data_IF_889781588147
#
_entry.id   IF_889781588147
#
_cell.length_a   1.000
_cell.length_b   1.000
_cell.length_c   1.000
_cell.angle_alpha   90.00
_cell.angle_beta   90.00
_cell.angle_gamma   90.00
#
_symmetry.space_group_name_H-M   'P 1'
#
loop_
_entity.id
_entity.type
_entity.pdbx_description
1 polymer ?
#
# COMPACT_ATOMS: atom_id res chain seq x y z
N UNK A 1 -19.00 18.07 -38.60
CA UNK A 1 -19.12 16.54 -38.70
C UNK A 1 -18.37 16.59 -37.01
N UNK A 2 -19.87 16.00 -35.86
CA UNK A 2 -19.40 15.31 -34.59
C UNK A 2 -19.32 13.89 -34.85
N UNK A 3 -18.47 13.21 -34.04
CA UNK A 3 -18.42 11.89 -33.78
C UNK A 3 -18.98 11.49 -32.88
N UNK A 4 -20.19 10.21 -33.31
CA UNK A 4 -21.14 10.31 -32.34
C UNK A 4 -20.73 8.98 -31.52
N UNK A 5 -20.02 9.07 -30.33
CA UNK A 5 -19.23 7.85 -29.60
C UNK A 5 -20.66 7.13 -28.70
N UNK A 6 -21.24 7.15 -29.30
CA UNK A 6 -22.44 6.20 -28.52
C UNK A 6 -22.67 5.04 -28.32
N UNK A 7 -21.57 4.20 -27.98
CA UNK A 7 -21.62 2.83 -27.46
C UNK A 7 -22.55 2.83 -26.83
N UNK A 8 -24.11 2.72 -27.76
CA UNK A 8 -25.23 1.80 -26.96
C UNK A 8 -25.21 0.36 -26.54
N UNK A 9 -24.50 0.56 -24.64
CA UNK A 9 -24.26 -0.80 -23.87
C UNK A 9 -25.28 -1.90 -23.98
N UNK A 10 -25.64 -2.59 -24.63
CA UNK A 10 -26.69 -3.76 -24.69
C UNK A 10 -27.01 -3.91 -23.27
N UNK A 11 -27.94 -3.67 -22.58
CA UNK A 11 -28.19 -4.28 -21.48
C UNK A 11 -27.59 -5.96 -20.98
N UNK A 12 -26.88 -6.08 -20.13
CA UNK A 12 -26.76 -7.36 -19.58
C UNK A 12 -25.13 -8.00 -19.53
N UNK A 13 -24.36 -6.96 -20.09
CA UNK A 13 -22.86 -7.52 -20.12
C UNK A 13 -21.57 -5.96 -19.83
N UNK A 14 -22.22 -5.65 -18.62
CA UNK A 14 -21.43 -4.04 -18.28
C UNK A 14 -20.98 -4.86 -16.92
N UNK A 15 -19.63 -5.05 -17.15
CA UNK A 15 -18.28 -5.09 -15.48
C UNK A 15 -18.13 -3.77 -15.16
N UNK A 16 -17.71 -3.92 -13.67
CA UNK A 16 -16.88 -2.90 -13.08
C UNK A 16 -15.06 -2.85 -14.05
N UNK A 17 -14.68 -1.76 -13.57
CA UNK A 17 -13.42 -1.55 -14.03
C UNK A 17 -12.87 -2.16 -13.55
N UNK A 18 -11.67 -3.64 -14.31
CA UNK A 18 -10.55 -3.97 -14.20
C UNK A 18 -11.10 -5.43 -14.28
N UNK A 19 -12.32 -5.30 -14.99
CA UNK A 19 -13.31 -6.67 -15.21
C UNK A 19 -13.41 -6.95 -17.10
N UNK A 20 -13.44 -7.82 -17.41
CA UNK A 20 -14.19 -8.07 -18.66
C UNK A 20 -15.59 -9.42 -18.75
N UNK A 21 -16.60 -9.37 -19.48
CA UNK A 21 -17.26 -10.12 -19.69
C UNK A 21 -16.94 -11.14 -20.34
N UNK A 22 -17.06 -12.47 -19.55
CA UNK A 22 -16.56 -13.83 -20.01
C UNK A 22 -18.34 -13.82 -20.91
N UNK A 23 -18.42 -14.26 -21.83
CA UNK A 23 -19.34 -14.68 -22.81
C UNK A 23 -19.95 -16.47 -22.61
N UNK A 24 -18.70 -16.74 -22.21
CA UNK A 24 -19.03 -18.11 -22.33
C UNK A 24 -19.19 -18.62 -20.72
N UNK A 25 -18.34 -18.09 -19.64
CA UNK A 25 -18.89 -18.30 -18.52
C UNK A 25 -20.08 -17.41 -17.71
N UNK A 26 -20.04 -16.40 -19.11
CA UNK A 26 -21.99 -15.35 -18.30
C UNK A 26 -21.30 -14.84 -17.12
N UNK A 27 -20.62 -14.15 -17.18
CA UNK A 27 -19.66 -13.55 -15.86
C UNK A 27 -18.47 -12.70 -15.81
N UNK A 28 -18.75 -11.47 -15.25
CA UNK A 28 -17.35 -10.54 -15.20
C UNK A 28 -15.71 -11.21 -14.51
N UNK A 29 -15.07 -11.40 -15.38
CA UNK A 29 -13.99 -12.45 -15.32
C UNK A 29 -12.76 -11.07 -14.86
N UNK A 30 -12.14 -11.31 -13.97
CA UNK A 30 -10.70 -9.90 -13.60
C UNK A 30 -9.82 -10.04 -14.80
N UNK A 31 -9.68 -8.93 -15.20
CA UNK A 31 -8.62 -8.67 -16.41
C UNK A 31 -7.22 -8.92 -15.52
N UNK A 32 -6.49 -9.77 -16.21
CA UNK A 32 -4.68 -9.59 -15.42
C UNK A 32 -3.69 -8.89 -16.57
N UNK A 33 -4.01 -7.58 -15.80
CA UNK A 33 -3.30 -7.19 -16.49
C UNK A 33 -1.34 -7.11 -16.70
N UNK A 34 -1.23 -7.81 -15.30
CA UNK A 34 0.28 -8.40 -15.18
C UNK A 34 1.09 -9.54 -16.90
N UNK A 35 -0.05 -9.96 -17.15
CA UNK A 35 0.13 -10.69 -18.21
C UNK A 35 -0.32 -9.80 -19.81
N UNK A 36 -1.33 -9.01 -19.28
CA UNK A 36 -1.92 -8.21 -21.14
C UNK A 36 -0.86 -6.88 -21.12
N UNK A 37 -0.37 -6.15 -20.04
CA UNK A 37 0.52 -5.08 -19.72
C UNK A 37 1.77 -5.30 -19.74
N UNK A 38 3.06 -5.18 -20.81
CA UNK A 38 4.00 -5.28 -20.65
C UNK A 38 4.87 -4.32 -19.72
N UNK A 39 5.97 -4.27 -18.38
CA UNK A 39 6.10 -3.52 -18.01
C UNK A 39 4.55 -2.67 -16.91
N UNK A 40 3.93 -3.15 -16.41
CA UNK A 40 2.67 -2.99 -15.72
C UNK A 40 3.46 -2.04 -14.97
N UNK A 41 3.90 -2.64 -13.82
CA UNK A 41 4.64 -2.17 -12.94
C UNK A 41 5.96 -1.03 -13.21
N UNK A 42 6.37 -0.08 -12.91
CA UNK A 42 7.47 1.02 -13.26
C UNK A 42 8.55 0.53 -12.41
N UNK A 43 10.17 0.98 -12.50
CA UNK A 43 10.70 0.98 -11.26
C UNK A 43 11.44 -0.83 -10.85
N UNK A 44 11.26 -1.59 -11.93
CA UNK A 44 11.63 -3.04 -12.07
C UNK A 44 11.12 -3.77 -11.02
N UNK A 45 10.12 -3.08 -10.02
CA UNK A 45 8.72 -3.66 -9.59
C UNK A 45 8.53 -4.93 -9.96
N UNK A 46 7.69 -6.38 -9.11
CA UNK A 46 7.08 -7.29 -9.24
C UNK A 46 5.60 -7.20 -9.79
N UNK A 47 4.91 -7.19 -10.86
CA UNK A 47 3.78 -7.44 -11.20
C UNK A 47 3.04 -8.61 -10.40
N UNK A 48 1.86 -8.73 -9.60
CA UNK A 48 1.27 -9.38 -9.12
C UNK A 48 -0.68 -9.40 -8.95
N UNK A 49 -0.85 -9.90 -10.22
CA UNK A 49 -2.06 -9.56 -10.45
C UNK A 49 -3.54 -9.83 -8.98
N UNK A 50 -4.66 -8.97 -8.90
CA UNK A 50 -5.20 -9.04 -7.97
C UNK A 50 -6.78 -8.51 -8.33
N UNK A 51 -7.61 -9.21 -7.72
CA UNK A 51 -8.94 -8.68 -8.35
C UNK A 51 -9.34 -7.46 -8.05
N UNK A 52 -9.90 -7.15 -9.42
CA UNK A 52 -9.83 -5.55 -9.92
C UNK A 52 -8.62 -4.92 -10.28
N UNK A 53 -7.61 -5.48 -10.84
CA UNK A 53 -6.72 -4.99 -10.85
C UNK A 53 -4.92 -5.42 -10.63
N UNK A 54 -4.12 -4.94 -10.17
CA UNK A 54 -2.48 -5.26 -9.79
C UNK A 54 -1.80 -4.68 -8.90
N UNK A 55 -1.17 -5.26 -8.49
CA UNK A 55 0.11 -4.82 -7.06
C UNK A 55 0.96 -4.63 -8.28
N UNK A 56 1.64 -3.81 -7.63
CA UNK A 56 3.19 -3.67 -8.00
C UNK A 56 4.12 -3.91 -6.27
N UNK A 57 4.88 -4.74 -6.27
CA UNK A 57 5.70 -4.83 -5.46
C UNK A 57 7.10 -5.07 -5.16
N UNK A 58 8.03 -4.73 -4.23
CA UNK A 58 9.88 -4.90 -4.28
C UNK A 58 9.58 -6.07 -4.97
N UNK A 59 10.86 -6.59 -5.72
CA UNK A 59 11.02 -7.62 -5.01
C UNK A 59 11.18 -9.06 -4.46
N UNK A 60 11.63 -7.71 -3.22
CA UNK A 60 11.87 -8.03 -1.66
C UNK A 60 10.74 -8.92 -1.01
N UNK A 61 9.66 -8.13 -1.58
CA UNK A 61 8.50 -8.53 -0.43
C UNK A 61 7.82 -9.97 -0.62
N UNK A 62 7.90 -10.67 0.47
CA UNK A 62 7.00 -11.96 0.62
C UNK A 62 5.44 -11.89 0.97
N UNK A 63 5.11 -12.32 0.01
CA UNK A 63 3.69 -12.79 0.42
C UNK A 63 3.27 -13.95 0.78
N UNK A 64 2.93 -13.71 2.45
CA UNK A 64 2.65 -14.46 3.48
C UNK A 64 0.77 -15.12 2.72
N UNK A 65 1.13 -16.13 2.01
CA UNK A 65 -0.49 -16.68 2.16
C UNK A 65 -0.70 -17.40 3.17
N UNK A 66 -1.31 -17.40 4.01
CA UNK A 66 -2.14 -18.21 5.08
C UNK A 66 -3.30 -18.81 4.41
N UNK A 67 -2.47 -19.91 3.47
CA UNK A 67 -3.75 -20.80 3.47
C UNK A 67 -2.81 -22.37 4.44
N UNK A 68 -4.02 -22.43 5.18
CA UNK A 68 -4.05 -23.05 6.14
C UNK A 68 -3.57 -25.18 5.30
N UNK A 69 -2.41 -25.06 4.94
CA UNK A 69 -1.93 -26.22 4.41
C UNK A 69 -0.73 -26.32 4.51
N UNK A 70 -0.03 -26.69 4.97
CA UNK A 70 1.44 -27.41 5.28
C UNK A 70 2.20 -27.72 3.84
N UNK A 71 2.74 -27.43 2.98
CA UNK A 71 4.20 -27.68 2.41
C UNK A 71 3.45 -28.49 1.19
N UNK A 72 4.36 -27.70 0.04
CA UNK A 72 5.17 -28.79 -0.73
C UNK A 72 5.97 -27.76 -1.62
N UNK A 73 7.09 -27.89 -0.73
CA UNK A 73 8.27 -27.22 -1.60
C UNK A 73 8.46 -28.10 -2.70
N UNK A 74 8.34 -27.14 -4.33
CA UNK A 74 8.92 -27.39 -5.56
C UNK A 74 10.09 -26.79 -5.92
N UNK A 75 11.34 -26.75 -5.52
CA UNK A 75 12.58 -26.12 -6.22
C UNK A 75 12.55 -24.80 -6.73
N UNK A 76 13.43 -24.13 -5.23
CA UNK A 76 14.49 -23.22 -6.30
C UNK A 76 15.54 -23.16 -5.45
N UNK A 77 16.10 -23.54 -6.59
CA UNK A 77 17.84 -23.73 -6.48
C UNK A 77 18.79 -23.12 -6.02
N UNK A 78 19.23 -23.42 -5.16
CA UNK A 78 20.92 -22.54 -4.42
C UNK A 78 20.36 -21.37 -4.11
N UNK A 79 20.47 -21.34 -2.59
CA UNK A 79 20.53 -20.69 -1.31
C UNK A 79 21.21 -21.64 -0.20
N UNK A 80 22.66 -20.89 -0.22
CA UNK A 80 22.80 -21.75 1.47
C UNK A 80 21.86 -21.50 2.46
N UNK A 81 21.23 -22.05 3.07
CA UNK A 81 20.31 -21.67 4.23
C UNK A 81 21.30 -21.84 5.76
N UNK A 82 21.75 -20.83 5.87
CA UNK A 82 22.14 -20.52 7.09
C UNK A 82 20.91 -20.24 7.16
N UNK A 83 20.45 -21.52 8.18
CA UNK A 83 19.11 -21.69 9.33
C UNK A 83 19.84 -20.98 11.01
N UNK A 84 20.00 -20.11 11.15
CA UNK A 84 20.39 -19.54 12.54
C UNK A 84 19.46 -20.17 13.06
N UNK A 85 19.81 -21.26 13.86
CA UNK A 85 19.63 -21.97 14.73
C UNK A 85 19.43 -20.89 15.79
N UNK A 86 18.13 -20.39 16.30
CA UNK A 86 17.49 -19.41 17.56
C UNK A 86 18.23 -20.25 18.51
N UNK A 87 19.16 -20.65 19.47
CA UNK A 87 19.21 -20.86 20.96
C UNK A 87 18.36 -20.20 21.51
N UNK A 88 17.43 -20.79 22.35
CA UNK A 88 17.10 -20.24 23.32
C UNK A 88 17.96 -19.22 24.38
N UNK A 89 17.12 -18.24 24.49
CA UNK A 89 17.90 -16.90 24.75
C UNK A 89 18.16 -17.06 25.96
N UNK A 90 19.46 -17.21 26.47
CA UNK A 90 20.24 -17.04 27.77
C UNK A 90 19.55 -16.01 28.51
N UNK A 91 18.76 -16.20 29.99
CA UNK A 91 18.27 -14.86 30.74
C UNK A 91 19.29 -14.11 31.03
N UNK A 92 20.50 -13.86 31.10
CA UNK A 92 20.97 -12.93 31.31
C UNK A 92 21.19 -12.01 30.15
N UNK A 93 20.64 -11.84 29.23
CA UNK A 93 20.38 -10.57 27.92
C UNK A 93 19.90 -9.44 28.44
N UNK A 94 20.39 -8.64 29.03
CA UNK A 94 19.74 -7.27 29.10
C UNK A 94 18.80 -7.01 28.47
N UNK A 95 17.36 -6.34 28.21
CA UNK A 95 16.96 -6.63 27.53
C UNK A 95 16.97 -4.94 26.23
N UNK A 96 17.00 -5.09 25.06
CA UNK A 96 17.20 -4.48 24.00
C UNK A 96 16.56 -3.18 24.27
N UNK A 97 17.23 -1.87 24.40
CA UNK A 97 17.08 -0.63 24.52
C UNK A 97 15.57 -0.29 23.91
N UNK A 98 14.30 0.11 24.09
CA UNK A 98 13.62 0.84 23.58
C UNK A 98 13.44 1.89 22.88
N UNK A 99 14.36 2.71 22.35
CA UNK A 99 14.43 3.72 21.94
C UNK A 99 14.57 3.56 20.30
N UNK A 100 13.65 2.56 19.70
CA UNK A 100 13.55 2.72 18.30
C UNK A 100 12.45 3.94 18.67
N UNK A 101 12.96 4.88 18.23
CA UNK A 101 12.23 6.02 17.97
C UNK A 101 12.33 5.85 15.92
N UNK A 102 10.73 5.79 15.72
CA UNK A 102 10.00 6.16 14.25
C UNK A 102 10.32 7.11 13.74
N UNK A 103 10.89 7.22 12.82
CA UNK A 103 11.42 8.57 12.25
C UNK A 103 9.72 8.99 10.86
N UNK A 104 9.20 9.60 11.91
CA UNK A 104 7.60 9.96 11.01
C UNK A 104 8.05 10.88 10.33
N UNK A 105 7.53 11.33 9.00
CA UNK A 105 7.18 12.37 8.56
C UNK A 105 7.29 13.67 9.41
N UNK A 106 7.25 14.91 8.43
CA UNK A 106 6.85 15.96 9.33
C UNK A 106 5.17 16.82 9.51
N UNK A 107 5.31 16.79 10.72
CA UNK A 107 3.83 16.72 11.33
C UNK A 107 2.90 16.01 12.08
N UNK A 108 3.84 14.06 12.05
CA UNK A 108 3.78 13.39 12.30
C UNK A 108 4.08 12.99 13.49
N UNK A 109 3.80 12.61 14.55
CA UNK A 109 4.29 12.02 16.08
C UNK A 109 4.56 11.03 16.38
N UNK A 110 5.05 9.99 16.93
CA UNK A 110 4.98 8.61 17.39
C UNK A 110 4.41 8.09 18.64
N UNK A 111 3.08 7.77 18.31
CA UNK A 111 2.19 7.01 19.50
C UNK A 111 2.71 6.26 20.16
N UNK A 112 2.82 6.14 21.55
CA UNK A 112 3.12 4.69 22.02
C UNK A 112 2.88 3.49 21.23
N UNK A 113 2.05 3.21 20.78
CA UNK A 113 1.93 1.57 20.09
C UNK A 113 2.49 1.60 19.11
N UNK A 114 3.50 2.82 18.67
CA UNK A 114 4.48 2.61 17.73
C UNK A 114 4.38 2.91 16.24
N UNK A 115 2.98 4.01 16.07
CA UNK A 115 2.61 4.84 15.08
C UNK A 115 2.68 6.15 14.64
N UNK A 116 2.87 6.67 13.76
CA UNK A 116 2.58 7.88 13.12
C UNK A 116 1.44 8.38 13.07
N UNK A 117 1.09 9.04 13.49
CA UNK A 117 -0.20 9.91 13.73
C UNK A 117 -0.15 10.80 13.57
N UNK A 118 -1.04 11.76 13.33
CA UNK A 118 -1.04 13.52 12.67
C UNK A 118 -0.91 13.74 14.34
N UNK A 119 0.28 14.76 14.46
CA UNK A 119 0.23 15.62 15.92
C UNK A 119 -1.04 16.71 15.73
N UNK A 120 -2.10 16.30 16.58
CA UNK A 120 -3.38 17.46 16.45
C UNK A 120 -2.71 18.98 17.11
N UNK A 121 -1.17 19.20 17.70
CA UNK A 121 -0.62 20.03 18.17
C UNK A 121 0.21 20.97 17.08
N UNK A 122 0.17 20.50 15.76
CA UNK A 122 0.66 21.16 14.59
C UNK A 122 -0.04 21.29 13.24
N UNK A 123 -1.40 21.20 13.68
CA UNK A 123 -2.36 21.82 12.63
C UNK A 123 -2.38 23.42 12.77
N UNK A 124 -1.61 24.26 11.86
CA UNK A 124 -1.18 25.54 11.84
C UNK A 124 -2.34 25.87 10.69
N UNK A 125 -3.34 25.55 11.59
CA UNK A 125 -4.83 26.61 10.28
C UNK A 125 -4.27 27.77 10.74
N UNK A 126 -3.27 28.39 9.15
CA UNK A 126 -3.17 29.86 9.11
C UNK A 126 -4.65 30.56 8.96
N UNK A 127 -5.57 30.76 10.01
CA UNK A 127 -7.11 31.52 9.71
C UNK A 127 -6.26 33.22 9.26
N UNK A 128 -5.90 33.33 8.34
CA UNK A 128 -5.74 34.83 7.86
C UNK A 128 -7.36 35.72 8.32
N UNK A 129 -6.93 36.67 9.22
CA UNK A 129 -7.85 37.06 9.58
C UNK A 129 -7.75 38.67 8.55
N UNK A 130 -8.32 38.52 7.63
CA UNK A 130 -8.10 40.09 7.08
C UNK A 130 -8.81 41.07 8.47
N UNK A 131 -8.16 41.78 8.27
CA UNK A 131 -8.06 42.85 8.85
C UNK A 131 -7.89 44.05 8.39
N UNK A 132 -8.52 45.12 8.09
CA UNK A 132 -7.79 46.15 6.38
C UNK A 132 -7.18 46.86 7.22
N UNK A 133 -5.84 47.19 6.18
CA UNK A 133 -4.72 47.72 6.20
C UNK A 133 -3.82 47.61 7.13
N UNK A 134 -2.87 46.49 7.70
CA UNK A 134 -1.34 47.07 7.89
C UNK A 134 -1.11 46.54 9.23
N UNK A 135 -0.77 45.67 9.69
CA UNK A 135 -0.48 44.74 11.16
C UNK A 135 -0.63 43.42 11.12
N UNK A 136 -0.10 42.55 10.63
CA UNK A 136 -0.11 41.15 11.10
C UNK A 136 0.96 40.91 12.53
N UNK A 137 -0.32 40.95 13.32
CA UNK A 137 -0.11 40.59 14.71
C UNK A 137 -0.57 39.14 14.66
N UNK A 138 0.07 37.99 14.25
CA UNK A 138 0.75 36.87 14.73
C UNK A 138 0.19 36.76 16.08
N UNK A 139 -0.76 35.88 16.31
CA UNK A 139 -1.33 35.53 17.73
C UNK A 139 -1.39 33.69 17.46
N UNK A 140 -0.35 33.49 18.02
CA UNK A 140 -0.30 31.71 17.82
C UNK A 140 -1.42 30.94 19.11
N UNK A 141 -2.61 30.56 18.74
CA UNK A 141 -3.37 30.21 19.54
C UNK A 141 -3.05 28.34 19.67
N UNK A 142 -2.80 28.14 20.75
CA UNK A 142 -2.63 26.91 21.32
C UNK A 142 -3.97 26.55 21.76
N UNK A 143 -4.19 25.72 21.11
CA UNK A 143 -5.81 24.73 21.25
C UNK A 143 -5.53 23.61 22.49
#
# INVERSE_FOLDING_TARGET
MPVASRSRAEPGQQCTDGYEWDPVRQRCKDIDECEIVPDACKGGMKCVNHYGGYLCLPRTAQIIVNNGREDTAAESTGGRNNVIRRTPADPHRPPPNPTHRIQCATGYEQSEQNVCQAAINQIHTKKLNKIDGNTIAEQLVLI
#
